data_IF_759475959593
#
_entry.id   IF_759475959593
#
_cell.length_a   1.000
_cell.length_b   1.000
_cell.length_c   1.000
_cell.angle_alpha   90.00
_cell.angle_beta   90.00
_cell.angle_gamma   90.00
#
_symmetry.space_group_name_H-M   'P 1'
#
loop_
_entity.id
_entity.type
_entity.pdbx_description
1 polymer ?
#
# COMPACT_ATOMS: atom_id res chain seq x y z
N UNK A 1 -15.53 -34.10 -6.11
CA UNK A 1 -14.12 -33.43 -6.55
C UNK A 1 -14.23 -32.15 -5.78
N UNK A 2 -13.50 -32.27 -4.57
CA UNK A 2 -13.43 -30.71 -3.45
C UNK A 2 -12.00 -30.33 -3.49
N UNK A 3 -11.33 -31.00 -4.54
CA UNK A 3 -9.53 -30.61 -5.07
C UNK A 3 -9.83 -29.26 -5.64
N UNK A 4 -10.99 -28.84 -6.14
CA UNK A 4 -10.80 -27.44 -6.82
C UNK A 4 -11.16 -26.35 -6.47
N UNK A 5 -12.17 -26.61 -5.45
CA UNK A 5 -12.21 -25.39 -4.50
C UNK A 5 -11.56 -24.94 -3.35
N UNK A 6 -10.35 -26.04 -3.02
CA UNK A 6 -9.52 -25.77 -1.69
C UNK A 6 -8.26 -25.40 -2.59
N UNK A 7 -8.08 -25.88 -4.01
CA UNK A 7 -7.08 -25.23 -4.86
C UNK A 7 -7.44 -23.81 -5.22
N UNK A 8 -8.53 -23.19 -5.56
CA UNK A 8 -8.82 -22.00 -5.88
C UNK A 8 -8.53 -21.25 -4.78
N UNK A 9 -8.88 -21.35 -3.29
CA UNK A 9 -8.88 -21.26 -2.10
C UNK A 9 -7.12 -21.15 -1.80
N UNK A 10 -6.44 -22.02 -2.01
CA UNK A 10 -5.19 -21.73 -1.35
C UNK A 10 -4.02 -20.63 -2.59
N UNK A 11 -4.50 -20.64 -4.02
CA UNK A 11 -4.50 -19.98 -5.28
C UNK A 11 -4.52 -18.09 -4.71
N UNK A 12 -5.95 -18.37 -4.33
CA UNK A 12 -6.18 -16.92 -3.79
C UNK A 12 -5.83 -16.31 -2.85
N UNK A 13 -5.34 -16.82 -1.56
CA UNK A 13 -4.83 -16.76 -0.82
C UNK A 13 -3.04 -16.60 -0.70
N UNK A 14 -2.88 -17.03 -1.85
CA UNK A 14 -0.82 -16.75 -1.96
C UNK A 14 -0.89 -15.77 -2.96
N UNK A 15 -2.49 -15.24 -4.00
CA UNK A 15 -2.31 -13.84 -4.56
C UNK A 15 -2.07 -12.42 -3.48
N UNK A 16 -3.70 -12.96 -2.61
CA UNK A 16 -3.56 -12.09 -1.21
C UNK A 16 -2.28 -11.36 -0.94
N UNK A 17 -1.40 -13.07 -0.62
CA UNK A 17 -0.13 -12.88 0.06
C UNK A 17 1.02 -11.97 -0.45
N UNK A 18 0.85 -12.11 -2.16
CA UNK A 18 1.84 -11.49 -3.01
C UNK A 18 1.66 -9.92 -3.20
N UNK A 19 0.00 -9.89 -3.35
CA UNK A 19 0.12 -8.12 -2.96
C UNK A 19 0.32 -7.26 -1.74
N UNK A 20 0.21 -8.43 -0.67
CA UNK A 20 0.55 -7.28 0.99
C UNK A 20 2.28 -7.61 0.22
N UNK A 21 2.56 -8.90 0.41
CA UNK A 21 4.02 -8.18 0.18
C UNK A 21 5.17 -7.03 -0.48
N UNK A 22 4.22 -7.34 -2.27
CA UNK A 22 4.63 -6.08 -3.15
C UNK A 22 3.98 -4.44 -2.04
N UNK A 23 3.37 -4.26 -1.65
CA UNK A 23 2.53 -3.37 -1.14
C UNK A 23 3.85 -2.87 -0.08
N UNK A 24 3.73 -3.94 1.12
CA UNK A 24 4.71 -4.00 2.47
C UNK A 24 6.02 -2.93 1.28
N UNK A 25 6.63 -4.16 0.88
CA UNK A 25 8.32 -3.73 0.59
C UNK A 25 8.29 -2.52 -0.56
N UNK A 26 7.20 -1.96 -1.10
CA UNK A 26 7.26 -0.72 -1.77
C UNK A 26 6.76 0.60 -1.23
N UNK A 27 5.78 0.44 -0.09
CA UNK A 27 5.11 1.12 0.74
C UNK A 27 4.19 1.75 -0.58
N UNK A 28 3.16 1.48 -1.58
CA UNK A 28 2.71 1.62 -2.30
C UNK A 28 1.21 0.60 -2.29
N UNK A 29 0.02 1.42 -2.38
CA UNK A 29 -0.91 0.39 -2.53
C UNK A 29 -0.74 -0.32 -4.07
N UNK A 30 -1.43 -1.93 -4.19
CA UNK A 30 -1.57 -2.20 -5.64
C UNK A 30 -2.55 -1.56 -6.73
N UNK A 31 -1.70 -1.69 -7.76
CA UNK A 31 -2.48 -0.68 -8.59
C UNK A 31 -4.22 -0.65 -8.38
N UNK A 32 -5.31 0.43 -8.73
CA UNK A 32 -6.29 0.36 -8.03
C UNK A 32 -7.15 0.09 -9.76
N UNK A 33 -6.73 -1.38 -9.51
CA UNK A 33 -7.51 -2.65 -9.85
C UNK A 33 -8.60 -2.31 -8.47
N UNK A 34 -10.52 -2.35 -8.95
CA UNK A 34 -11.40 -2.16 -7.54
C UNK A 34 -11.37 -3.73 -7.74
N UNK A 35 -10.67 -3.87 -6.57
CA UNK A 35 -10.87 -5.38 -5.63
C UNK A 35 -12.40 -5.56 -5.72
N UNK A 36 -12.37 -6.92 -6.23
CA UNK A 36 -13.64 -7.48 -6.17
C UNK A 36 -13.67 -9.20 -5.34
N UNK A 37 -14.71 -9.11 -4.26
CA UNK A 37 -15.17 -10.33 -3.95
C UNK A 37 -15.05 -11.68 -5.00
N UNK A 38 -14.27 -12.42 -4.62
CA UNK A 38 -14.78 -13.27 -5.52
C UNK A 38 -16.27 -14.43 -4.95
N UNK A 39 -16.84 -14.51 -6.09
CA UNK A 39 -18.01 -15.10 -6.15
C UNK A 39 -17.83 -16.46 -6.16
N UNK A 40 -17.31 -17.12 -6.26
CA UNK A 40 -17.12 -18.61 -6.84
C UNK A 40 -16.02 -19.38 -6.25
N UNK A 41 -15.88 -18.60 -5.06
CA UNK A 41 -14.99 -19.32 -3.30
C UNK A 41 -16.04 -19.92 -3.21
N UNK A 42 -16.78 -20.19 -2.52
CA UNK A 42 -17.60 -20.27 -1.44
C UNK A 42 -17.55 -20.20 0.03
N UNK A 43 -18.13 -20.86 0.91
CA UNK A 43 -17.61 -20.73 2.09
C UNK A 43 -15.63 -20.91 2.29
N UNK A 44 -15.33 -20.26 3.37
CA UNK A 44 -13.47 -20.29 3.51
C UNK A 44 -13.18 -21.84 4.13
N UNK A 45 -12.38 -22.43 3.67
CA UNK A 45 -12.54 -24.02 4.39
C UNK A 45 -11.73 -23.95 5.71
N UNK A 46 -11.75 -25.01 6.48
CA UNK A 46 -11.54 -24.55 8.17
C UNK A 46 -9.99 -24.45 8.49
N UNK A 47 -9.02 -24.92 7.44
CA UNK A 47 -8.04 -24.92 7.07
C UNK A 47 -7.23 -23.80 6.80
N UNK A 48 -7.83 -23.03 6.10
CA UNK A 48 -7.34 -21.94 5.89
C UNK A 48 -7.69 -20.59 6.97
N UNK A 49 -8.47 -20.97 7.32
CA UNK A 49 -9.25 -19.64 8.71
C UNK A 49 -8.20 -19.28 9.17
N UNK A 50 -7.47 -19.80 9.79
CA UNK A 50 -5.97 -19.22 10.52
C UNK A 50 -5.16 -18.25 9.59
N UNK A 51 -4.75 -18.70 8.22
CA UNK A 51 -4.08 -17.92 7.18
C UNK A 51 -4.58 -16.92 7.10
N UNK A 52 -6.09 -16.63 6.66
CA UNK A 52 -6.74 -15.76 6.35
C UNK A 52 -7.16 -14.51 7.43
N UNK A 53 -6.63 -14.73 8.85
CA UNK A 53 -7.11 -14.25 10.12
C UNK A 53 -5.65 -13.24 9.76
N UNK A 54 -4.36 -13.96 10.02
CA UNK A 54 -2.66 -13.32 10.20
C UNK A 54 -3.18 -12.34 8.96
N UNK A 55 -3.50 -12.50 7.48
CA UNK A 55 -3.20 -11.82 7.01
C UNK A 55 -4.16 -10.73 6.69
N UNK A 56 -5.55 -10.90 7.60
CA UNK A 56 -5.98 -9.64 7.53
C UNK A 56 -5.53 -8.52 8.71
N UNK A 57 -5.07 -9.39 9.93
CA UNK A 57 -3.77 -8.36 10.85
C UNK A 57 -2.89 -7.84 10.20
N UNK A 58 -2.15 -8.24 9.61
CA UNK A 58 -0.70 -7.65 8.72
C UNK A 58 -1.58 -6.60 7.30
N UNK A 59 -2.40 -6.62 6.87
CA UNK A 59 -3.37 -5.64 5.88
C UNK A 59 -3.53 -4.48 6.77
N UNK A 60 -4.20 -4.67 7.80
CA UNK A 60 -4.67 -3.77 8.81
C UNK A 60 -3.71 -3.05 9.26
N UNK A 61 -2.62 -3.17 9.55
CA UNK A 61 -1.53 -3.01 10.35
C UNK A 61 -0.61 -1.82 9.34
N UNK A 62 -0.43 -2.80 8.02
CA UNK A 62 -0.18 -1.97 6.63
C UNK A 62 -0.90 -0.64 6.39
N UNK A 63 -1.90 -0.85 6.44
CA UNK A 63 -2.95 0.11 6.17
C UNK A 63 -2.77 1.31 7.22
N UNK A 64 -2.81 1.01 8.17
CA UNK A 64 -2.65 1.87 9.85
C UNK A 64 -1.42 2.72 9.54
N UNK A 65 -0.02 1.98 9.15
CA UNK A 65 1.24 2.79 8.84
C UNK A 65 1.11 3.32 7.90
N UNK A 66 0.60 2.78 6.62
CA UNK A 66 0.91 3.90 5.50
C UNK A 66 -0.14 5.32 5.62
N UNK A 67 -1.26 4.89 6.08
CA UNK A 67 -2.00 5.97 6.80
C UNK A 67 -1.16 7.38 7.70
N UNK A 68 -0.53 7.10 8.68
CA UNK A 68 -0.01 7.68 9.32
C UNK A 68 1.29 8.13 8.37
N UNK A 69 1.69 7.60 7.77
CA UNK A 69 3.13 8.25 6.41
C UNK A 69 2.65 9.51 5.92
N UNK A 70 1.50 8.99 5.57
CA UNK A 70 0.68 10.11 4.53
C UNK A 70 0.24 11.02 5.18
N UNK A 71 0.25 10.79 6.69
CA UNK A 71 -0.41 12.29 7.25
C UNK A 71 1.22 13.25 7.98
N UNK A 72 2.27 12.20 8.11
CA UNK A 72 3.47 13.03 8.38
C UNK A 72 3.51 13.80 7.44
N UNK A 73 3.44 12.80 6.01
CA UNK A 73 4.33 13.61 4.72
C UNK A 73 3.33 15.24 4.27
N UNK A 74 2.28 14.67 4.45
CA UNK A 74 1.28 16.06 4.34
C UNK A 74 0.97 17.57 5.39
N UNK A 75 1.41 16.83 6.40
CA UNK A 75 2.17 18.19 7.68
C UNK A 75 3.59 18.67 7.03
N UNK A 76 4.38 17.90 6.70
CA UNK A 76 5.59 18.52 5.50
C UNK A 76 5.50 19.85 4.41
N UNK A 77 4.86 18.53 3.59
CA UNK A 77 4.51 19.47 2.80
C UNK A 77 3.12 20.78 3.01
N UNK A 78 2.14 20.69 3.94
CA UNK A 78 1.95 22.25 4.33
C UNK A 78 2.95 22.86 4.43
N UNK A 79 3.77 22.71 5.63
CA UNK A 79 5.38 23.47 6.24
C UNK A 79 6.03 24.00 5.01
N UNK A 80 6.26 23.67 4.27
CA UNK A 80 6.75 23.86 3.17
C UNK A 80 6.19 24.90 1.94
N UNK A 81 5.05 24.61 1.64
CA UNK A 81 3.83 25.83 1.47
C UNK A 81 3.47 26.98 1.88
N UNK A 82 4.00 27.55 3.37
CA UNK A 82 4.50 28.29 4.10
C UNK A 82 5.49 28.99 3.56
N UNK A 83 6.40 28.19 3.76
CA UNK A 83 7.99 29.68 3.26
C UNK A 83 7.76 30.21 1.96
N UNK A 84 7.85 31.33 1.85
CA UNK A 84 7.89 32.58 1.22
C UNK A 84 8.71 31.97 0.19
N UNK A 85 8.17 32.03 -1.49
CA UNK A 85 9.65 31.61 -2.18
C UNK A 85 9.93 33.39 -2.61
N UNK A 86 10.49 33.36 -2.19
CA UNK A 86 11.54 34.90 -2.54
C UNK A 86 12.19 34.34 -4.18
N UNK A 87 11.63 35.20 -5.43
CA UNK A 87 12.64 35.07 -6.14
C UNK A 87 13.91 35.95 -6.20
N UNK A 88 14.65 35.19 -6.17
CA UNK A 88 16.13 35.88 -5.87
C UNK A 88 16.33 35.52 -7.58
N UNK A 89 16.38 36.63 -7.65
CA UNK A 89 16.95 37.49 -9.45
C UNK A 89 18.75 36.90 -9.36
N UNK A 90 19.20 35.79 -10.15
CA UNK A 90 20.69 35.63 -9.71
C UNK A 90 21.34 37.12 -10.49
N UNK A 91 22.28 37.40 -9.34
CA UNK A 91 23.02 38.65 -9.56
C UNK A 91 24.50 37.86 -9.86
N UNK A 92 24.85 37.98 -11.25
CA UNK A 92 26.32 37.47 -11.02
C UNK A 92 26.61 38.52 -10.99
N UNK A 93 27.86 38.31 -9.93
CA UNK A 93 28.36 39.28 -9.82
C UNK A 93 30.17 39.24 -10.16
N UNK A 94 29.93 39.67 -11.64
CA UNK A 94 31.16 40.01 -12.36
C UNK A 94 32.16 40.32 -11.91
N UNK A 95 33.02 39.17 -11.13
CA UNK A 95 34.35 40.31 -10.60
C UNK A 95 35.70 40.92 -11.90
N UNK A 96 35.08 41.91 -12.20
CA UNK A 96 36.16 42.65 -12.92
C UNK A 96 37.60 42.88 -12.43
N UNK A 97 38.30 42.14 -12.67
CA UNK A 97 39.90 42.15 -12.09
C UNK A 97 40.79 43.62 -13.16
#
# INVERSE_FOLDING_TARGET
MPENTEQKWDDYLTELELDYSYASARRVAPDEHTWRAPEDLGPVPEKFADRARRLIGLQTTLISELAAEQEEVGKHLAALRQVPKKQKTPVYLDQTA
#
